data_IF_178580679609
#
_entry.id   IF_178580679609
#
_cell.length_a   1.000
_cell.length_b   1.000
_cell.length_c   1.000
_cell.angle_alpha   90.00
_cell.angle_beta   90.00
_cell.angle_gamma   90.00
#
_symmetry.space_group_name_H-M   'P 1'
#
loop_
_entity.id
_entity.type
_entity.pdbx_description
1 polymer ?
#
# COMPACT_ATOMS: atom_id res chain seq x y z
N UNK A 1 -10.08 14.96 -14.59
CA UNK A 1 -10.86 14.15 -13.59
C UNK A 1 -10.33 12.96 -13.53
N UNK A 2 -9.77 12.62 -12.50
CA UNK A 2 -7.84 11.83 -12.66
C UNK A 2 -8.98 10.40 -12.22
N UNK A 3 -8.96 9.63 -13.24
CA UNK A 3 -9.80 7.78 -13.21
C UNK A 3 -8.67 7.78 -12.39
N UNK A 4 -9.64 6.90 -10.91
CA UNK A 4 -8.95 6.24 -9.82
C UNK A 4 -8.85 4.30 -10.37
N UNK A 5 -7.66 4.63 -11.02
CA UNK A 5 -6.90 3.22 -11.85
C UNK A 5 -6.42 2.36 -10.53
N UNK A 6 -7.53 1.83 -10.04
CA UNK A 6 -7.16 0.81 -8.64
C UNK A 6 -7.90 0.76 -7.13
N UNK A 7 -8.94 -0.01 -7.54
CA UNK A 7 -9.29 -0.16 -5.78
C UNK A 7 -9.96 -1.69 -5.92
N UNK A 8 -9.08 -1.93 -5.36
CA UNK A 8 -9.72 -3.77 -5.04
C UNK A 8 -10.92 -3.48 -4.02
N UNK A 9 -12.13 -3.72 -4.41
CA UNK A 9 -13.52 -3.18 -3.95
C UNK A 9 -14.21 -4.29 -4.12
N UNK A 10 -14.43 -5.03 -3.00
CA UNK A 10 -15.48 -6.07 -3.24
C UNK A 10 -16.57 -5.70 -2.55
N UNK A 11 -17.38 -4.85 -3.24
CA UNK A 11 -18.93 -4.33 -3.05
C UNK A 11 -20.02 -5.55 -4.38
N UNK A 12 -19.90 -6.75 -3.65
CA UNK A 12 -20.99 -7.62 -3.84
C UNK A 12 -21.79 -8.09 -2.72
N UNK A 13 -23.17 -8.40 -1.78
CA UNK A 13 -23.61 -8.47 -0.82
C UNK A 13 -23.90 -9.91 -0.20
N UNK A 14 -22.77 -10.49 -1.38
CA UNK A 14 -22.72 -12.16 -1.34
C UNK A 14 -21.92 -12.32 -1.52
N UNK A 15 -20.32 -12.31 -1.98
CA UNK A 15 -18.99 -12.96 -1.55
C UNK A 15 -18.49 -13.17 -0.42
N UNK A 16 -18.16 -13.85 0.03
CA UNK A 16 -17.53 -14.31 1.10
C UNK A 16 -15.82 -13.56 1.06
N UNK A 17 -15.49 -12.93 2.45
CA UNK A 17 -14.58 -12.37 2.61
C UNK A 17 -13.26 -13.23 1.86
N UNK A 18 -12.29 -12.47 1.29
CA UNK A 18 -11.07 -13.45 0.54
C UNK A 18 -10.37 -12.92 1.46
N UNK A 19 -9.27 -13.90 1.78
CA UNK A 19 -7.79 -13.60 2.62
C UNK A 19 -7.06 -13.26 1.64
N UNK A 20 -6.35 -12.17 1.25
CA UNK A 20 -5.66 -11.82 0.47
C UNK A 20 -4.32 -12.32 0.41
N UNK A 21 -3.51 -12.83 -0.08
CA UNK A 21 -2.24 -13.01 -0.21
C UNK A 21 -1.53 -12.15 -0.67
N UNK A 22 -1.07 -10.89 0.61
CA UNK A 22 -0.26 -9.71 0.16
C UNK A 22 0.99 -9.93 0.69
N UNK A 23 2.14 -9.52 -0.31
CA UNK A 23 3.37 -9.62 -0.12
C UNK A 23 3.96 -8.48 -0.28
N UNK A 24 4.93 -8.02 0.57
CA UNK A 24 6.03 -6.53 0.61
C UNK A 24 7.11 -6.33 1.56
N UNK A 25 8.14 -5.88 1.16
CA UNK A 25 9.68 -5.55 1.94
C UNK A 25 9.58 -4.59 2.95
N UNK A 26 9.34 -5.02 3.84
CA UNK A 26 10.07 -3.89 4.93
C UNK A 26 10.25 -2.55 4.11
N UNK A 27 10.15 -1.66 4.76
CA UNK A 27 10.60 -0.57 4.77
C UNK A 27 11.73 0.07 5.59
N UNK A 28 13.26 0.46 5.26
CA UNK A 28 13.70 0.27 3.44
C UNK A 28 14.02 -0.99 3.00
N UNK A 29 13.55 -1.08 1.70
CA UNK A 29 13.62 -2.43 1.29
C UNK A 29 15.23 -2.69 0.89
N UNK A 30 15.66 -3.76 1.79
CA UNK A 30 16.56 -4.12 1.54
C UNK A 30 17.29 -5.26 0.21
N UNK A 31 16.20 -6.09 0.11
CA UNK A 31 16.39 -7.13 -1.08
C UNK A 31 15.01 -7.40 -1.33
N UNK A 32 14.46 -7.22 -3.13
CA UNK A 32 13.37 -8.26 -3.66
C UNK A 32 12.98 -9.62 -2.77
N UNK A 33 14.11 -10.30 -2.19
CA UNK A 33 13.80 -11.18 -1.54
C UNK A 33 13.53 -11.80 -0.37
N UNK A 34 13.58 -10.20 0.37
CA UNK A 34 12.96 -10.15 1.31
C UNK A 34 11.42 -9.59 1.21
N UNK A 35 10.58 -9.87 0.28
CA UNK A 35 9.02 -10.10 0.40
C UNK A 35 8.85 -10.74 1.77
N UNK A 36 8.21 -10.03 2.74
CA UNK A 36 7.20 -10.92 3.78
C UNK A 36 5.81 -11.02 3.26
N UNK A 37 4.91 -12.21 3.82
CA UNK A 37 3.56 -12.37 3.91
C UNK A 37 3.27 -10.87 5.28
N UNK A 38 2.28 -10.14 4.59
CA UNK A 38 1.84 -8.79 5.54
C UNK A 38 0.72 -9.38 6.28
N UNK A 39 -0.06 -10.54 5.64
CA UNK A 39 -1.12 -11.14 6.01
C UNK A 39 -1.11 -12.10 7.13
N UNK A 40 -2.17 -12.39 8.14
CA UNK A 40 -1.97 -14.29 8.74
C UNK A 40 -2.25 -15.08 7.83
N UNK A 41 -3.03 -14.97 6.55
CA UNK A 41 -3.32 -15.89 5.19
C UNK A 41 -5.14 -16.27 6.28
N UNK A 42 -5.15 -15.85 7.38
CA UNK A 42 -6.54 -16.63 7.86
C UNK A 42 -7.37 -14.81 8.13
N UNK A 43 -7.05 -14.66 8.19
CA UNK A 43 -7.38 -12.61 8.47
C UNK A 43 -7.90 -11.67 7.19
N UNK A 44 -9.80 -10.96 6.85
CA UNK A 44 -9.51 -10.80 5.57
C UNK A 44 -9.49 -9.52 5.36
N UNK A 45 -9.12 -8.78 4.24
CA UNK A 45 -8.31 -7.56 4.21
C UNK A 45 -9.40 -7.03 3.00
N UNK A 46 -9.45 -5.37 3.44
CA UNK A 46 -10.89 -5.22 3.03
C UNK A 46 -10.10 -3.22 2.77
N UNK A 47 -10.93 -2.77 1.85
CA UNK A 47 -10.92 -1.01 1.24
C UNK A 47 -9.22 -1.07 1.01
N UNK A 48 -9.05 -1.65 0.28
CA UNK A 48 -7.79 -1.30 -0.87
C UNK A 48 -8.12 -0.47 -1.43
N UNK A 49 -7.44 1.02 -1.28
CA UNK A 49 -7.30 2.57 -1.61
C UNK A 49 -6.22 2.80 -2.23
N UNK A 50 -5.99 3.54 -3.14
CA UNK A 50 -4.69 4.40 -3.03
C UNK A 50 -5.14 5.70 -2.73
N UNK A 51 -3.22 5.71 -2.21
CA UNK A 51 -3.23 6.93 -1.12
C UNK A 51 -3.19 8.07 -2.01
N UNK A 52 -3.68 9.33 -1.60
CA UNK A 52 -4.02 10.73 -2.34
C UNK A 52 -2.44 11.05 -2.39
N UNK A 53 -1.84 11.66 -3.32
CA UNK A 53 -0.55 12.37 -3.35
C UNK A 53 -0.58 13.33 -2.27
N UNK A 54 -1.22 14.40 -1.81
CA UNK A 54 -1.34 14.96 -0.54
C UNK A 54 -0.95 14.27 0.63
N UNK A 55 -1.67 13.14 0.84
CA UNK A 55 -1.61 12.17 1.94
C UNK A 55 -0.39 11.47 1.79
N UNK A 56 0.58 11.32 0.67
CA UNK A 56 1.12 10.23 0.36
C UNK A 56 2.86 10.86 0.65
N UNK A 57 2.62 12.42 0.63
CA UNK A 57 3.51 13.19 1.12
C UNK A 57 3.88 13.25 2.56
N UNK A 58 2.77 13.90 2.81
CA UNK A 58 3.13 13.39 4.76
C UNK A 58 3.45 12.04 5.11
N UNK A 59 2.77 11.44 4.82
CA UNK A 59 3.26 9.67 5.43
C UNK A 59 4.81 9.55 4.76
N UNK A 60 5.26 9.66 3.91
CA UNK A 60 6.57 9.52 3.19
C UNK A 60 7.39 9.86 4.24
N UNK A 61 7.19 11.66 4.33
CA UNK A 61 7.97 12.63 5.39
C UNK A 61 8.02 11.92 6.79
N UNK A 62 6.71 11.37 7.09
CA UNK A 62 7.10 11.39 8.71
C UNK A 62 7.36 9.55 8.94
N UNK A 63 7.35 8.65 7.94
CA UNK A 63 8.32 7.53 8.03
C UNK A 63 9.82 7.47 7.31
N UNK A 64 10.04 8.82 7.28
CA UNK A 64 11.55 8.86 6.45
C UNK A 64 12.15 7.73 5.75
N UNK A 65 11.54 7.30 5.19
CA UNK A 65 11.64 6.29 3.86
C UNK A 65 12.40 6.68 2.60
N UNK A 66 12.29 7.68 2.21
CA UNK A 66 12.68 8.52 1.51
C UNK A 66 13.98 9.23 1.42
N UNK A 67 14.91 8.71 0.49
CA UNK A 67 16.41 9.27 0.39
C UNK A 67 16.80 10.31 -0.27
N UNK A 68 15.83 10.95 -0.81
CA UNK A 68 16.73 12.39 -1.75
C UNK A 68 15.43 13.60 -1.99
N UNK A 69 16.22 14.55 -2.11
CA UNK A 69 15.34 16.03 -2.13
C UNK A 69 13.86 15.99 -3.69
N UNK A 70 13.80 14.66 -4.38
CA UNK A 70 12.80 14.68 -5.64
C UNK A 70 11.71 14.18 -4.76
N UNK A 71 11.23 13.62 -3.46
CA UNK A 71 10.35 13.08 -3.65
C UNK A 71 9.16 13.36 -3.64
N UNK A 72 8.64 14.76 -3.31
CA UNK A 72 7.32 15.38 -3.83
C UNK A 72 6.86 15.22 -5.55
N UNK A 73 7.72 15.42 -6.59
CA UNK A 73 8.18 15.50 -7.78
C UNK A 73 7.73 13.82 -8.32
N UNK A 74 8.13 13.04 -7.32
CA UNK A 74 8.49 11.61 -8.24
C UNK A 74 6.91 11.13 -7.14
N UNK A 75 6.01 11.71 -6.77
CA UNK A 75 4.80 11.23 -5.81
C UNK A 75 3.68 12.02 -6.81
N UNK A 76 3.86 13.06 -7.18
CA UNK A 76 3.17 14.11 -8.32
C UNK A 76 3.22 13.29 -9.63
N UNK A 77 4.60 12.82 -9.99
CA UNK A 77 4.90 11.85 -11.49
C UNK A 77 3.94 10.60 -11.17
N UNK A 78 3.48 10.13 -9.86
CA UNK A 78 3.25 8.41 -9.87
C UNK A 78 4.74 7.04 -10.24
N UNK A 79 6.03 7.83 -9.83
CA UNK A 79 6.88 7.11 -9.64
C UNK A 79 7.09 6.52 -8.10
N UNK A 80 6.30 7.34 -7.36
CA UNK A 80 6.00 6.77 -5.68
C UNK A 80 3.94 6.75 -5.69
N UNK A 81 3.92 5.65 -5.60
CA UNK A 81 2.56 5.15 -5.31
C UNK A 81 1.94 4.62 -4.00
N UNK A 82 0.82 4.51 -3.05
CA UNK A 82 1.01 4.05 -2.08
C UNK A 82 -0.60 3.62 -1.82
N UNK A 83 -0.57 2.38 -1.26
CA UNK A 83 -1.99 2.03 -0.46
C UNK A 83 -2.18 1.55 -0.05
N UNK A 84 -3.51 1.76 0.82
CA UNK A 84 -3.68 1.60 2.11
C UNK A 84 -4.99 0.62 2.33
N UNK A 85 -4.85 -0.76 3.27
CA UNK A 85 -6.13 -1.70 3.65
C UNK A 85 -5.64 -1.89 4.89
N UNK A 86 -7.43 -2.40 5.51
CA UNK A 86 -7.10 -3.06 6.81
C UNK A 86 -7.50 -4.15 6.81
N UNK A 87 -6.44 -5.25 7.66
CA UNK A 87 -6.76 -6.58 8.15
C UNK A 87 -7.58 -6.58 9.33
N UNK A 88 -8.08 -7.75 9.37
CA UNK A 88 -9.65 -7.92 10.64
C UNK A 88 -9.09 -8.02 12.28
N UNK A 89 -10.36 -8.07 12.57
CA UNK A 89 -10.31 -7.16 14.00
C UNK A 89 -9.83 -7.96 14.76
N UNK A 90 -8.62 -8.53 15.25
CA UNK A 90 -8.55 -9.18 15.92
C UNK A 90 -8.61 -8.92 17.57
N UNK A 91 -9.22 -9.19 18.54
CA UNK A 91 -9.43 -8.72 19.37
C UNK A 91 -10.06 -7.86 19.50
N UNK A 92 -11.12 -7.04 18.23
CA UNK A 92 -11.48 -6.17 18.52
C UNK A 92 -10.65 -4.82 17.67
N UNK A 93 -9.44 -5.03 17.49
CA UNK A 93 -8.21 -4.29 16.90
C UNK A 93 -8.34 -4.61 15.55
N UNK A 94 -8.26 -3.07 14.84
CA UNK A 94 -8.39 -2.76 13.12
C UNK A 94 -6.91 -2.49 12.70
N UNK A 95 -6.09 -3.69 12.07
CA UNK A 95 -4.70 -2.99 11.83
C UNK A 95 -4.72 -2.37 10.11
N UNK A 96 -4.14 -1.10 10.20
CA UNK A 96 -3.66 -0.77 8.73
C UNK A 96 -2.74 -1.04 8.47
N UNK A 97 -2.93 -1.68 6.76
CA UNK A 97 -1.38 -1.55 6.31
C UNK A 97 -1.43 -0.27 5.15
N UNK A 98 0.28 -0.16 5.40
CA UNK A 98 0.31 1.17 4.08
C UNK A 98 1.43 0.34 3.34
N UNK A 99 1.32 0.23 2.08
CA UNK A 99 1.91 -0.53 1.04
C UNK A 99 2.38 0.98 0.16
N UNK A 100 4.22 0.77 -0.07
CA UNK A 100 4.67 1.89 -0.21
C UNK A 100 5.66 1.67 -1.76
N UNK A 101 4.74 1.78 -3.02
CA UNK A 101 5.80 1.42 -4.39
C UNK A 101 6.88 2.52 -4.78
N UNK A 102 7.91 2.00 -4.88
CA UNK A 102 8.98 3.42 -5.54
C UNK A 102 9.26 2.56 -7.00
N UNK A 103 8.68 3.47 -7.60
CA UNK A 103 9.65 3.20 -9.38
C UNK A 103 10.82 3.35 -9.62
N UNK A 104 11.40 2.67 -10.02
CA UNK A 104 13.04 2.50 -10.73
C UNK A 104 13.06 2.63 -11.86
N UNK A 105 13.65 4.06 -11.88
CA UNK A 105 13.55 4.40 -13.83
C UNK A 105 13.68 3.62 -14.99
N UNK A 106 13.50 1.89 -14.68
CA UNK A 106 13.87 1.24 -15.65
C UNK A 106 12.51 0.74 -15.95
N UNK A 107 11.30 0.78 -15.34
CA UNK A 107 10.05 -0.02 -15.21
C UNK A 107 8.99 0.67 -16.59
N UNK A 108 9.08 0.05 -17.73
CA UNK A 108 8.04 0.32 -18.72
C UNK A 108 6.62 -0.69 -18.70
#
# INVERSE_FOLDING_TARGET
MAESRGSIAFFASYRPPLALDIFCCPAPPSRPQDELHLTDGDSYNYNCRPIPPAALKTIVERLGVSRGDAVEDDIDSGRITGLVFVSDRERNLETLHIALRFADDGEV
#
